data_IF_251206356554
#
_entry.id   IF_251206356554
#
_cell.length_a   1.000
_cell.length_b   1.000
_cell.length_c   1.000
_cell.angle_alpha   90.00
_cell.angle_beta   90.00
_cell.angle_gamma   90.00
#
_symmetry.space_group_name_H-M   'P 1'
#
loop_
_entity.id
_entity.type
_entity.pdbx_description
1 polymer ?
#
# COMPACT_ATOMS: atom_id res chain seq x y z
N UNK A 1 26.42 -27.05 -14.66
CA UNK A 1 26.12 -25.76 -15.55
C UNK A 1 24.64 -25.86 -15.31
N UNK A 2 23.88 -26.61 -15.90
CA UNK A 2 21.83 -26.52 -15.23
C UNK A 2 21.67 -26.14 -13.53
N UNK A 3 22.19 -27.04 -12.91
CA UNK A 3 22.40 -27.05 -11.34
C UNK A 3 23.05 -25.42 -10.69
N UNK A 4 24.12 -25.00 -11.35
CA UNK A 4 24.68 -23.72 -11.15
C UNK A 4 24.12 -22.33 -11.77
N UNK A 5 23.55 -22.74 -12.88
CA UNK A 5 22.47 -22.08 -13.13
C UNK A 5 21.03 -21.83 -12.33
N UNK A 6 20.62 -22.61 -11.74
CA UNK A 6 19.99 -22.73 -10.75
C UNK A 6 19.62 -22.16 -9.42
N UNK A 7 21.14 -22.22 -9.10
CA UNK A 7 21.56 -21.77 -7.71
C UNK A 7 21.67 -20.11 -8.34
N UNK A 8 22.03 -20.22 -9.45
CA UNK A 8 22.45 -18.25 -9.57
C UNK A 8 20.85 -17.56 -9.74
N UNK A 9 19.78 -18.18 -10.40
CA UNK A 9 18.43 -17.83 -10.65
C UNK A 9 18.06 -17.72 -9.24
N UNK A 10 17.98 -19.06 -7.99
CA UNK A 10 17.60 -18.72 -6.69
C UNK A 10 18.15 -17.33 -6.13
N UNK A 11 19.30 -16.74 -6.04
CA UNK A 11 20.14 -16.21 -5.54
C UNK A 11 19.42 -15.06 -6.14
N UNK A 12 19.50 -14.66 -7.31
CA UNK A 12 18.71 -13.19 -8.10
C UNK A 12 17.37 -13.40 -7.70
N UNK A 13 16.37 -14.69 -7.65
CA UNK A 13 15.11 -14.12 -6.73
C UNK A 13 14.67 -13.60 -5.33
N UNK A 14 15.66 -14.20 -4.68
CA UNK A 14 15.79 -13.90 -3.23
C UNK A 14 16.14 -12.41 -2.87
N UNK A 15 17.42 -11.75 -3.88
CA UNK A 15 17.45 -10.41 -3.49
C UNK A 15 16.66 -9.41 -4.35
N UNK A 16 15.47 -9.89 -5.08
CA UNK A 16 14.72 -9.13 -5.61
C UNK A 16 13.08 -9.43 -4.60
N UNK A 17 13.06 -10.26 -4.02
CA UNK A 17 12.27 -10.58 -2.96
C UNK A 17 12.97 -9.27 -2.09
N UNK A 18 13.48 -9.60 -1.20
CA UNK A 18 14.29 -8.89 -0.44
C UNK A 18 14.05 -7.46 -0.85
N UNK A 19 14.07 -6.50 -2.18
CA UNK A 19 14.05 -5.42 -2.31
C UNK A 19 13.33 -4.92 -2.73
N UNK A 20 12.16 -5.30 -3.18
CA UNK A 20 10.80 -5.64 -2.94
C UNK A 20 10.13 -5.30 -1.83
N UNK A 21 10.44 -6.21 -0.45
CA UNK A 21 9.87 -6.26 0.55
C UNK A 21 10.43 -4.70 1.18
N UNK A 22 11.97 -4.60 1.04
CA UNK A 22 12.14 -3.40 1.42
C UNK A 22 10.90 -2.22 0.60
N UNK A 23 11.21 -1.81 -0.39
CA UNK A 23 10.00 -1.26 -0.84
C UNK A 23 8.95 -0.96 -0.60
N UNK A 24 8.42 -2.09 0.07
CA UNK A 24 6.70 -1.76 0.87
C UNK A 24 6.95 -1.38 1.92
N UNK A 25 7.87 -1.19 2.74
CA UNK A 25 7.66 -0.52 3.87
C UNK A 25 7.34 0.24 4.32
N UNK A 26 7.09 1.38 3.15
CA UNK A 26 6.26 2.47 3.31
C UNK A 26 5.12 2.42 2.33
N UNK A 27 4.35 1.19 2.63
CA UNK A 27 3.59 1.20 1.88
C UNK A 27 2.32 0.29 3.38
N UNK A 28 1.37 1.03 2.75
CA UNK A 28 0.20 0.45 3.45
C UNK A 28 -1.28 0.16 2.53
N UNK A 29 -1.88 -1.25 2.96
CA UNK A 29 -3.06 -1.80 1.99
C UNK A 29 -4.33 -1.45 2.78
N UNK A 30 -4.91 -0.66 2.52
CA UNK A 30 -6.66 -0.73 2.99
C UNK A 30 -7.31 -1.13 2.33
N UNK A 31 -8.07 -1.65 3.09
CA UNK A 31 -9.54 -2.65 2.12
C UNK A 31 -10.46 -1.91 2.49
N UNK A 32 -12.08 -1.81 1.91
CA UNK A 32 -13.24 -2.29 2.28
C UNK A 32 -13.52 -0.72 2.14
N UNK A 33 -12.94 0.01 1.63
CA UNK A 33 -13.48 1.86 1.25
C UNK A 33 -13.84 1.59 -0.55
N UNK A 34 -14.88 2.00 -0.06
CA UNK A 34 -15.76 2.30 -1.85
C UNK A 34 -15.06 2.97 -2.31
N UNK A 35 -15.20 2.88 -3.60
CA UNK A 35 -14.63 3.40 -4.94
C UNK A 35 -15.24 4.90 -4.61
N UNK A 36 -14.97 5.52 -5.31
CA UNK A 36 -15.53 6.69 -5.67
C UNK A 36 -15.95 7.16 -7.05
N UNK A 37 -15.32 7.09 -8.18
CA UNK A 37 -15.74 6.19 -9.45
C UNK A 37 -15.35 4.86 -10.28
N UNK A 38 -15.12 4.55 -11.38
CA UNK A 38 -14.51 3.95 -12.03
C UNK A 38 -13.45 3.94 -12.56
N UNK A 39 -12.72 5.52 -12.93
CA UNK A 39 -11.92 6.20 -12.92
C UNK A 39 -11.21 6.92 -11.94
N UNK A 40 -11.42 6.40 -10.43
CA UNK A 40 -10.72 7.18 -9.54
C UNK A 40 -9.20 7.42 -9.61
N UNK A 41 -8.86 8.63 -9.43
CA UNK A 41 -7.49 9.12 -9.89
C UNK A 41 -6.74 8.91 -8.74
N UNK A 42 -5.53 9.12 -8.81
CA UNK A 42 -4.39 8.95 -7.72
C UNK A 42 -5.06 9.73 -6.78
N UNK A 43 -5.00 11.23 -6.93
CA UNK A 43 -5.04 12.43 -6.33
C UNK A 43 -6.46 12.51 -5.93
N UNK A 44 -7.30 11.68 -6.21
CA UNK A 44 -8.52 11.62 -5.32
C UNK A 44 -8.63 10.51 -4.21
N UNK A 45 -7.35 9.72 -4.70
CA UNK A 45 -7.31 8.41 -3.92
C UNK A 45 -6.85 8.94 -2.50
N UNK A 46 -5.68 9.91 -2.88
CA UNK A 46 -4.52 9.99 -1.85
C UNK A 46 -5.61 11.25 -0.78
N UNK A 47 -6.38 11.90 -1.60
CA UNK A 47 -7.34 12.45 -0.60
C UNK A 47 -8.10 12.13 0.47
N UNK A 48 -8.31 10.87 -0.28
CA UNK A 48 -9.83 9.67 0.54
C UNK A 48 -8.51 9.09 1.46
N UNK A 49 -7.50 8.40 1.34
CA UNK A 49 -6.45 8.14 2.18
C UNK A 49 -6.37 9.08 3.80
N UNK A 50 -6.02 10.15 3.35
CA UNK A 50 -5.68 12.03 4.10
C UNK A 50 -7.02 12.00 5.28
N UNK A 51 -8.18 11.74 4.81
CA UNK A 51 -9.64 11.57 5.21
C UNK A 51 -9.54 10.48 6.07
N UNK A 52 -9.51 9.46 5.91
CA UNK A 52 -9.25 8.09 6.70
C UNK A 52 -8.17 8.16 7.80
N UNK A 53 -7.08 8.82 7.28
CA UNK A 53 -6.19 8.64 8.41
C UNK A 53 -6.10 9.61 9.91
N UNK A 54 -7.08 10.97 9.02
CA UNK A 54 -7.46 12.14 9.92
C UNK A 54 -9.00 11.65 11.03
N UNK A 55 -9.61 10.72 10.58
CA UNK A 55 -10.86 10.05 10.92
C UNK A 55 -10.26 9.33 12.06
N UNK A 56 -9.14 8.51 12.06
CA UNK A 56 -8.70 7.40 13.17
C UNK A 56 -7.63 8.41 13.98
N UNK A 57 -8.11 9.57 13.62
CA UNK A 57 -6.64 10.40 14.24
C UNK A 57 -5.00 10.54 14.50
N UNK A 58 -4.64 10.10 13.22
CA UNK A 58 -3.65 10.23 12.71
C UNK A 58 -3.42 12.27 11.95
N UNK A 59 -2.06 12.64 12.54
CA UNK A 59 -2.12 13.73 11.53
C UNK A 59 -1.20 13.88 10.20
N UNK A 60 -1.24 12.96 9.53
CA UNK A 60 -0.67 12.48 8.38
C UNK A 60 -1.96 13.19 7.67
N UNK A 61 -0.76 14.09 6.74
CA UNK A 61 -1.10 15.04 5.67
C UNK A 61 -0.96 14.58 4.01
N UNK A 62 -1.73 14.75 3.24
CA UNK A 62 -1.40 15.01 1.86
C UNK A 62 0.01 14.45 1.46
N UNK A 63 0.52 15.62 2.21
CA UNK A 63 2.26 15.73 1.96
C UNK A 63 3.18 14.89 2.52
N UNK A 64 2.44 13.87 3.00
CA UNK A 64 3.30 12.77 3.67
C UNK A 64 2.69 11.42 3.48
N UNK A 65 1.93 11.64 1.66
CA UNK A 65 1.52 10.86 0.71
C UNK A 65 2.56 10.57 -0.09
N UNK A 66 3.32 9.92 -0.49
CA UNK A 66 4.27 9.99 -1.76
C UNK A 66 2.96 9.54 -3.31
N UNK A 67 2.30 8.29 -3.02
CA UNK A 67 1.17 8.04 -4.06
C UNK A 67 0.29 7.15 -3.32
N UNK A 68 -1.39 6.92 -3.83
CA UNK A 68 -2.12 6.18 -3.70
C UNK A 68 -3.02 5.60 -4.93
N UNK A 69 -2.83 4.84 -5.07
CA UNK A 69 -3.58 3.75 -5.93
C UNK A 69 -4.61 2.80 -5.93
N UNK A 70 -6.09 2.50 -6.45
CA UNK A 70 -6.52 1.46 -6.13
C UNK A 70 -5.75 0.19 -7.16
N UNK A 71 -5.35 -0.96 -6.55
CA UNK A 71 -5.20 -2.65 -6.77
C UNK A 71 -6.11 -3.47 -7.47
N UNK A 72 -5.86 -3.65 -8.83
CA UNK A 72 -6.67 -4.56 -9.21
C UNK A 72 -6.54 -6.02 -8.57
N UNK A 73 -8.12 -6.80 -8.04
CA UNK A 73 -7.81 -7.71 -7.36
C UNK A 73 -8.12 -9.21 -8.19
N UNK A 74 -7.23 -10.23 -8.09
CA UNK A 74 -7.18 -11.38 -9.27
C UNK A 74 -8.53 -11.63 -9.19
N UNK A 75 -9.50 -11.77 -8.02
CA UNK A 75 -11.08 -12.46 -7.76
C UNK A 75 -11.62 -10.72 -7.64
N UNK A 76 -12.38 -10.64 -9.19
CA UNK A 76 -13.07 -9.92 -9.44
C UNK A 76 -14.66 -10.48 -8.57
N UNK A 77 -14.56 -11.81 -8.42
CA UNK A 77 -15.66 -12.54 -8.27
C UNK A 77 -17.08 -11.86 -7.23
N UNK A 78 -16.29 -11.66 -5.93
CA UNK A 78 -17.32 -11.10 -5.08
C UNK A 78 -17.31 -9.25 -4.98
N UNK A 79 -17.74 -9.05 -6.12
CA UNK A 79 -17.95 -7.48 -6.52
C UNK A 79 -17.41 -6.25 -5.11
N UNK A 80 -16.34 -6.50 -4.37
CA UNK A 80 -15.72 -5.50 -3.37
C UNK A 80 -15.24 -4.44 -4.33
N UNK A 81 -15.16 -3.62 -3.32
CA UNK A 81 -14.25 -2.23 -3.83
C UNK A 81 -12.49 -2.80 -4.07
N UNK A 82 -12.31 -2.25 -4.90
CA UNK A 82 -10.26 -2.57 -5.10
C UNK A 82 -9.87 -1.70 -3.63
N UNK A 83 -8.61 -2.93 -3.14
CA UNK A 83 -8.29 -2.26 -1.99
C UNK A 83 -7.25 -1.10 -2.34
N UNK A 84 -6.70 -0.52 -1.62
CA UNK A 84 -5.76 1.09 -1.85
C UNK A 84 -4.44 0.53 -1.46
N UNK A 85 -3.48 0.83 -2.51
CA UNK A 85 -2.27 0.86 -1.98
C UNK A 85 -1.49 2.46 -1.55
N UNK A 86 -1.42 2.90 -0.64
CA UNK A 86 -1.00 4.21 -0.10
C UNK A 86 0.43 4.00 0.40
N UNK A 87 1.25 4.62 -0.39
CA UNK A 87 2.67 4.84 -0.10
C UNK A 87 2.66 6.32 0.51
N UNK A 88 3.76 6.19 1.77
CA UNK A 88 4.24 7.12 2.27
C UNK A 88 5.72 7.89 1.90
N UNK A 89 5.69 8.89 1.98
CA UNK A 89 7.57 9.68 1.58
C UNK A 89 7.50 9.15 2.91
N UNK A 90 7.48 9.16 3.55
CA UNK A 90 8.11 8.90 5.30
C UNK A 90 7.79 7.50 6.08
N UNK A 91 8.35 7.10 6.32
CA UNK A 91 8.37 5.78 7.25
C UNK A 91 7.79 5.98 8.69
N UNK A 92 8.10 7.61 9.48
CA UNK A 92 7.04 7.94 10.79
C UNK A 92 5.82 7.69 10.16
N UNK A 93 5.29 8.77 9.42
CA UNK A 93 4.26 9.18 8.95
C UNK A 93 3.02 7.65 8.61
N UNK A 94 3.68 6.67 8.07
CA UNK A 94 3.15 4.90 8.22
C UNK A 94 3.21 4.83 9.56
N UNK A 95 4.19 4.65 10.51
CA UNK A 95 4.15 4.01 11.61
C UNK A 95 3.13 4.99 12.68
N UNK A 96 2.64 6.20 12.19
CA UNK A 96 2.16 6.87 13.22
C UNK A 96 0.68 6.33 12.84
N UNK A 97 0.37 6.11 11.63
CA UNK A 97 -0.99 5.73 11.05
C UNK A 97 -1.58 4.45 11.84
N UNK A 98 -0.35 3.42 11.36
CA UNK A 98 -0.30 2.29 12.48
C UNK A 98 -0.63 2.03 13.86
N UNK A 99 -0.15 2.83 14.54
CA UNK A 99 -0.32 2.94 16.00
C UNK A 99 -1.32 3.65 16.20
N UNK A 100 -2.17 4.38 15.50
CA UNK A 100 -3.31 5.16 15.66
C UNK A 100 -4.48 3.96 15.63
N UNK A 101 -4.24 3.02 14.50
CA UNK A 101 -5.16 1.99 13.77
C UNK A 101 -5.11 1.07 15.39
N UNK A 102 -3.73 0.32 16.10
CA UNK A 102 -4.09 -0.27 16.42
C UNK A 102 -4.51 0.14 17.94
N UNK A 103 -4.89 1.42 18.17
CA UNK A 103 -5.62 2.03 19.33
C UNK A 103 -7.37 2.18 19.10
N UNK A 104 -7.83 2.00 17.72
CA UNK A 104 -9.15 2.12 17.57
C UNK A 104 -10.26 0.98 17.25
N UNK A 105 -8.93 -0.65 18.00
CA UNK A 105 -8.89 -1.88 18.05
C UNK A 105 -10.34 -2.16 19.66
#
# INVERSE_FOLDING_TARGET
MLDEIAVEVNRVSRSIDEFQEYSYQYNVKIVGVPQLSQDESSASTSALCECLFMAIGSAVSIHDIDTAHRVPTRSNDNGGPRPIICRFIRRLSKDDVMNHKKKCK
#
